data_IF_095324615297
#
_entry.id   IF_095324615297
#
_cell.length_a   1.000
_cell.length_b   1.000
_cell.length_c   1.000
_cell.angle_alpha   90.00
_cell.angle_beta   90.00
_cell.angle_gamma   90.00
#
_symmetry.space_group_name_H-M   'P 1'
#
loop_
_entity.id
_entity.type
_entity.pdbx_description
1 polymer ?
#
# COMPACT_ATOMS: atom_id res chain seq x y z
N UNK A 1 37.74 2.81 -1.95
CA UNK A 1 36.89 2.26 -2.50
C UNK A 1 35.36 2.42 -2.20
N UNK A 2 34.67 2.98 -2.44
CA UNK A 2 33.23 3.28 -2.21
C UNK A 2 32.50 2.45 -2.69
N UNK A 3 31.68 1.56 -2.10
CA UNK A 3 30.68 0.05 -2.20
C UNK A 3 29.64 1.07 -2.58
N UNK A 4 29.35 0.88 -4.34
CA UNK A 4 27.99 0.22 -4.16
C UNK A 4 26.80 1.50 -4.26
N UNK A 5 26.45 2.51 -5.17
CA UNK A 5 25.47 2.98 -5.20
C UNK A 5 24.74 2.71 -5.99
N UNK A 6 24.35 0.90 -6.48
CA UNK A 6 23.20 0.38 -6.76
C UNK A 6 22.00 0.72 -5.83
N UNK A 7 21.49 1.52 -6.52
CA UNK A 7 20.56 2.49 -5.98
C UNK A 7 18.94 2.12 -6.48
N UNK A 8 18.51 0.10 -6.30
CA UNK A 8 17.51 -0.10 -6.11
C UNK A 8 17.18 0.29 -4.88
N UNK A 9 15.66 0.45 -5.04
CA UNK A 9 14.93 0.72 -3.68
C UNK A 9 15.03 -0.43 -3.18
N UNK A 10 15.29 -0.12 -1.76
CA UNK A 10 15.32 -1.70 -0.86
C UNK A 10 14.35 -2.34 -1.13
N UNK A 11 14.19 -3.86 -1.11
CA UNK A 11 12.84 -5.01 -1.81
C UNK A 11 12.13 -4.35 -1.27
N UNK A 12 12.00 -4.27 0.12
CA UNK A 12 10.18 -3.80 0.59
C UNK A 12 9.70 -2.62 0.20
N UNK A 13 10.43 -1.83 -0.28
CA UNK A 13 9.66 -0.55 -1.08
C UNK A 13 8.78 -0.98 -2.55
N UNK A 14 9.90 -2.66 -3.15
CA UNK A 14 9.14 -2.78 -4.38
C UNK A 14 8.11 -3.30 -3.47
N UNK A 15 8.12 -4.44 -2.49
CA UNK A 15 6.86 -5.46 -2.51
C UNK A 15 5.71 -4.30 -1.86
N UNK A 16 5.86 -3.45 -1.03
CA UNK A 16 5.02 -2.21 -0.66
C UNK A 16 4.55 -2.00 -1.84
N UNK A 17 5.45 -1.18 -2.81
CA UNK A 17 4.40 -0.82 -3.89
C UNK A 17 3.62 -1.71 -4.97
N UNK A 18 4.23 -2.96 -4.96
CA UNK A 18 3.28 -4.21 -5.38
C UNK A 18 2.08 -4.28 -4.44
N UNK A 19 2.10 -4.20 -3.23
CA UNK A 19 1.66 -4.66 -2.14
C UNK A 19 -0.14 -3.38 -2.24
N UNK A 20 0.58 -2.16 -2.35
CA UNK A 20 -0.60 -0.82 -2.81
C UNK A 20 -1.19 -1.10 -3.71
N UNK A 21 -0.27 -1.66 -4.90
CA UNK A 21 -1.43 -1.39 -6.13
C UNK A 21 -2.59 -2.84 -6.30
N UNK A 22 -2.29 -3.98 -5.84
CA UNK A 22 -3.20 -4.65 -5.21
C UNK A 22 -3.69 -4.53 -4.38
N UNK A 23 -3.98 -3.51 -3.04
CA UNK A 23 -4.88 -2.72 -2.35
C UNK A 23 -5.63 -1.69 -2.98
N UNK A 24 -5.05 -1.46 -4.07
CA UNK A 24 -6.11 -0.14 -4.54
C UNK A 24 -7.14 -1.00 -5.98
N UNK A 25 -6.38 -1.91 -6.62
CA UNK A 25 -7.11 -2.81 -7.39
C UNK A 25 -8.49 -3.48 -6.38
N UNK A 26 -8.22 -3.90 -5.49
CA UNK A 26 -9.18 -4.62 -4.40
C UNK A 26 -10.18 -3.48 -3.66
N UNK A 27 -9.70 -2.35 -3.25
CA UNK A 27 -10.30 -0.97 -3.01
C UNK A 27 -10.72 -0.68 -4.30
N UNK A 28 -10.96 -0.49 -5.80
CA UNK A 28 -11.69 0.05 -6.73
C UNK A 28 -12.74 -1.28 -6.75
N UNK A 29 -12.54 -2.66 -6.74
CA UNK A 29 -12.94 -3.89 -7.30
C UNK A 29 -14.43 -3.67 -6.28
N UNK A 30 -13.99 -3.34 -4.95
CA UNK A 30 -14.76 -3.71 -3.82
C UNK A 30 -15.69 -2.26 -4.09
N UNK A 31 -15.35 -1.35 -4.64
CA UNK A 31 -16.06 0.13 -4.57
C UNK A 31 -15.95 1.13 -3.97
N UNK A 32 -14.82 0.89 -2.74
CA UNK A 32 -14.11 1.59 -1.74
C UNK A 32 -13.41 2.74 -2.11
N UNK A 33 -12.82 2.77 -3.59
CA UNK A 33 -12.23 3.71 -4.37
C UNK A 33 -12.70 3.80 -5.67
N UNK A 34 -13.00 5.42 -5.91
CA UNK A 34 -13.34 5.62 -7.23
C UNK A 34 -11.96 6.71 -8.17
N UNK A 35 -11.63 6.46 -8.82
CA UNK A 35 -10.64 7.09 -9.47
C UNK A 35 -10.73 8.19 -10.28
N UNK A 36 -10.20 9.93 -10.34
CA UNK A 36 -8.66 9.82 -9.61
C UNK A 36 -8.84 9.84 -8.37
N UNK A 37 -7.92 8.53 -7.71
CA UNK A 37 -7.66 8.59 -6.01
C UNK A 37 -6.36 8.91 -6.04
N UNK A 38 -5.74 10.05 -5.05
CA UNK A 38 -4.59 10.13 -4.81
C UNK A 38 -4.17 9.95 -3.43
N UNK A 39 -3.22 9.05 -3.41
CA UNK A 39 -2.41 8.46 -1.91
C UNK A 39 -1.54 9.94 -1.54
N UNK A 40 -2.54 10.60 -0.69
CA UNK A 40 -1.35 11.34 0.33
C UNK A 40 -0.61 10.70 1.04
N UNK A 41 0.83 11.42 1.64
CA UNK A 41 1.66 10.75 2.72
C UNK A 41 1.28 10.45 3.56
N UNK A 42 -0.02 10.83 4.64
CA UNK A 42 -0.75 10.17 5.58
C UNK A 42 -1.49 8.63 5.59
N UNK A 43 -2.20 8.69 3.71
CA UNK A 43 -2.59 7.42 3.44
C UNK A 43 -1.47 6.83 3.15
N UNK A 44 -0.05 6.54 2.84
CA UNK A 44 0.96 6.06 2.22
C UNK A 44 1.77 5.13 3.64
N UNK A 45 1.67 6.22 4.80
CA UNK A 45 2.11 6.21 5.94
C UNK A 45 1.18 4.48 6.43
N UNK A 46 -0.24 5.10 6.37
CA UNK A 46 -1.02 3.75 6.85
C UNK A 46 -1.19 2.60 6.32
N UNK A 47 -0.93 2.49 4.97
CA UNK A 47 -0.62 1.49 4.24
C UNK A 47 0.66 0.82 4.48
N UNK A 48 1.56 1.88 4.94
CA UNK A 48 2.97 1.03 5.41
C UNK A 48 2.92 0.52 6.37
N UNK A 49 2.18 1.02 7.39
CA UNK A 49 1.80 0.11 8.76
C UNK A 49 1.17 -1.28 8.45
N UNK A 50 -0.32 -1.10 8.13
CA UNK A 50 -0.32 -2.53 7.39
C UNK A 50 0.48 -3.47 6.79
N UNK A 51 0.68 -3.28 5.73
CA UNK A 51 1.81 -4.14 5.32
C UNK A 51 2.83 -4.68 6.49
N UNK A 52 3.74 -3.58 7.15
CA UNK A 52 4.39 -4.04 8.25
C UNK A 52 3.71 -4.99 8.96
N UNK A 53 2.49 -5.13 9.77
CA UNK A 53 1.85 -6.29 10.14
C UNK A 53 1.51 -7.04 9.53
N UNK A 54 1.72 -7.11 8.16
CA UNK A 54 1.86 -8.63 7.23
C UNK A 54 -0.07 -8.40 6.97
N UNK A 55 -0.33 -7.78 7.03
CA UNK A 55 -2.42 -7.49 5.97
C UNK A 55 -2.00 -7.98 4.85
N UNK A 56 -3.06 -8.92 4.60
CA UNK A 56 -3.09 -8.79 2.81
C UNK A 56 -3.68 -7.66 2.26
N UNK A 57 -3.53 -7.00 0.93
CA UNK A 57 -4.22 -6.33 0.59
C UNK A 57 -5.43 -5.42 0.49
N UNK A 58 -6.34 -7.08 0.52
CA UNK A 58 -7.77 -7.16 0.79
C UNK A 58 -8.33 -7.06 2.09
N UNK A 59 -7.30 -6.92 3.09
CA UNK A 59 -7.96 -6.58 5.11
C UNK A 59 -7.36 -5.40 4.95
N UNK A 60 -6.45 -4.77 4.50
CA UNK A 60 -5.77 -3.54 4.67
C UNK A 60 -7.29 -2.70 3.77
N UNK A 61 -7.29 -3.02 2.84
CA UNK A 61 -8.39 -2.14 2.15
C UNK A 61 -10.03 -2.27 3.36
N UNK A 62 -10.21 -3.51 3.55
CA UNK A 62 -11.59 -3.54 4.25
C UNK A 62 -10.96 -2.76 5.97
N UNK A 63 -9.89 -2.61 6.56
CA UNK A 63 -9.42 -2.48 7.46
C UNK A 63 -9.44 -0.33 6.86
N UNK A 64 -8.75 0.07 6.14
CA UNK A 64 -8.88 1.17 5.99
C UNK A 64 -10.35 1.87 5.15
N UNK A 65 -10.86 1.56 4.85
CA UNK A 65 -12.39 1.50 4.24
C UNK A 65 -13.35 1.08 4.98
N UNK A 66 -13.57 0.19 5.43
CA UNK A 66 -14.55 -0.93 6.65
C UNK A 66 -14.77 -0.40 7.98
N UNK A 67 -14.26 0.95 7.79
CA UNK A 67 -14.52 1.62 9.64
C UNK A 67 -16.53 1.72 9.44
N UNK A 68 -17.45 0.69 9.04
CA UNK A 68 -18.41 0.71 9.07
C UNK A 68 -19.12 -0.83 9.95
N UNK A 69 -18.90 -0.72 11.92
CA UNK A 69 -20.45 -1.59 12.36
C UNK A 69 -20.46 -0.50 13.83
#
# INVERSE_FOLDING_TARGET
MCDDASSGLPQHIIDLRAWISDWYDHAVAAGFVRPPFMLDDATAERLEGYFMVGLTPAEGAAAFFGSVH
#
